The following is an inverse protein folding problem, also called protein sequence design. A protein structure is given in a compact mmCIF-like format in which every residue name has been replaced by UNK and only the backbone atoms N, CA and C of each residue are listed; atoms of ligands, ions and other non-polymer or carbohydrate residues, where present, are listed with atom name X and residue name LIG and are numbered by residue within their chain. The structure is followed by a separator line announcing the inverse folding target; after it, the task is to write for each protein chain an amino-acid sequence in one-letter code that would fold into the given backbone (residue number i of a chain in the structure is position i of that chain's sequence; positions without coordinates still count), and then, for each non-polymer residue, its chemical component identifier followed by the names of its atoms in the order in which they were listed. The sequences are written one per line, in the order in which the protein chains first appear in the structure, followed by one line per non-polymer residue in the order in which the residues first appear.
data_IF_433167004435
#
_entry.id   IF_433167004435
#
_cell.length_a   1.000
_cell.length_b   1.000
_cell.length_c   1.000
_cell.angle_alpha   90.00
_cell.angle_beta   90.00
_cell.angle_gamma   90.00
#
_symmetry.space_group_name_H-M   'P 1'
#
loop_
_entity.id
_entity.type
_entity.pdbx_description
1 polymer ?
#
# COMPACT_ATOMS: atom_id res chain seq x y z
N UNK A 1 -50.30 36.38 -4.40
CA UNK A 1 -49.67 35.00 -4.20
C UNK A 1 -48.93 35.53 -3.04
N UNK A 2 -49.04 34.66 -1.99
CA UNK A 2 -48.39 34.95 -0.28
C UNK A 2 -47.01 34.03 -0.58
N UNK A 3 -46.11 34.81 -0.66
CA UNK A 3 -44.59 34.85 -0.01
C UNK A 3 -44.86 33.74 1.24
N UNK A 4 -44.56 32.51 0.29
CA UNK A 4 -44.27 31.71 1.63
C UNK A 4 -43.26 32.27 2.41
N UNK A 5 -43.06 32.07 3.69
CA UNK A 5 -42.28 32.59 4.30
C UNK A 5 -40.60 31.64 4.18
N UNK A 6 -39.42 32.23 3.38
CA UNK A 6 -38.24 31.67 3.01
C UNK A 6 -37.38 31.08 4.09
N UNK A 7 -38.13 29.41 4.16
CA UNK A 7 -37.82 28.28 4.57
C UNK A 7 -35.78 28.57 4.82
N UNK A 8 -35.27 29.70 4.95
CA UNK A 8 -33.78 29.76 5.01
C UNK A 8 -33.13 27.95 5.91
N UNK A 9 -33.18 27.10 5.19
CA UNK A 9 -32.40 26.16 5.82
C UNK A 9 -31.14 26.20 6.47
N UNK A 10 -30.82 25.51 7.69
CA UNK A 10 -29.50 26.10 8.23
C UNK A 10 -28.36 25.51 8.02
N UNK A 11 -27.33 26.55 7.68
CA UNK A 11 -26.17 26.30 6.63
C UNK A 11 -25.69 24.82 7.43
N UNK A 12 -25.60 24.31 8.35
CA UNK A 12 -25.26 23.22 8.60
C UNK A 12 -26.18 22.11 8.07
N UNK A 13 -27.56 22.20 8.12
CA UNK A 13 -27.95 21.29 6.90
C UNK A 13 -28.22 21.05 5.84
N UNK A 14 -27.40 22.39 4.91
CA UNK A 14 -26.88 22.38 3.76
C UNK A 14 -25.68 21.99 3.70
N UNK A 15 -24.49 22.14 4.47
CA UNK A 15 -23.93 21.47 4.42
C UNK A 15 -23.55 20.27 4.86
N UNK A 16 -24.59 19.52 5.71
CA UNK A 16 -24.95 17.98 5.44
C UNK A 16 -25.57 17.55 4.48
N UNK A 17 -26.22 18.28 3.56
CA UNK A 17 -27.04 17.76 2.38
C UNK A 17 -25.49 17.97 1.32
N UNK A 18 -25.22 18.73 1.32
CA UNK A 18 -23.30 18.92 0.52
C UNK A 18 -22.72 17.87 0.73
N UNK A 19 -22.89 17.86 1.84
CA UNK A 19 -21.50 16.75 2.70
C UNK A 19 -22.36 15.19 2.51
N UNK A 20 -23.10 15.08 2.45
CA UNK A 20 -23.75 13.89 2.36
C UNK A 20 -23.88 13.34 0.36
N UNK A 21 -24.51 14.40 -0.25
CA UNK A 21 -24.05 14.05 -1.61
C UNK A 21 -22.75 13.94 -2.29
N UNK A 22 -21.58 14.66 -1.08
CA UNK A 22 -20.35 14.48 -1.30
C UNK A 22 -19.78 13.36 -0.31
N UNK A 23 -20.35 12.80 0.29
CA UNK A 23 -19.39 11.49 1.27
C UNK A 23 -20.17 9.96 0.66
N UNK A 24 -20.97 9.94 -0.02
CA UNK A 24 -20.86 9.03 -0.92
C UNK A 24 -19.62 9.31 -1.59
N UNK A 25 -19.12 10.24 -1.62
CA UNK A 25 -17.62 10.97 -2.40
C UNK A 25 -16.51 11.01 -0.82
N UNK A 26 -16.53 11.26 -0.07
CA UNK A 26 -15.85 11.34 1.37
C UNK A 26 -15.80 10.82 2.30
N UNK A 27 -16.46 9.34 2.48
CA UNK A 27 -16.22 8.02 3.28
C UNK A 27 -15.38 6.99 2.98
N UNK A 28 -14.71 7.92 1.39
CA UNK A 28 -13.40 7.32 0.91
C UNK A 28 -11.81 7.88 1.12
N UNK A 29 -12.18 8.73 2.38
CA UNK A 29 -10.54 9.13 2.93
C UNK A 29 -9.64 8.45 3.09
N UNK A 30 -8.56 8.66 3.11
CA UNK A 30 -7.24 8.45 3.06
C UNK A 30 -6.84 6.48 2.66
N UNK A 31 -7.29 5.98 2.66
CA UNK A 31 -7.47 4.36 2.24
C UNK A 31 -8.26 4.12 0.94
N UNK A 32 -8.96 4.33 -0.12
CA UNK A 32 -9.32 3.96 -0.92
C UNK A 32 -9.75 4.79 -2.24
N UNK A 33 -8.83 5.82 -2.42
CA UNK A 33 -9.05 6.71 -3.18
C UNK A 33 -8.56 6.63 -4.65
N UNK A 34 -8.06 5.37 -5.38
CA UNK A 34 -7.55 5.40 -6.78
C UNK A 34 -7.84 4.27 -7.65
N UNK A 35 -9.15 3.41 -6.96
CA UNK A 35 -9.71 2.01 -7.82
C UNK A 35 -10.63 3.04 -8.98
N UNK A 36 -10.84 4.13 -9.14
CA UNK A 36 -12.20 4.35 -9.74
C UNK A 36 -12.34 5.42 -10.26
N UNK A 37 -11.46 5.36 -11.52
CA UNK A 37 -10.67 6.85 -11.91
C UNK A 37 -11.55 7.21 -12.94
N UNK A 38 -11.53 6.10 -13.68
CA UNK A 38 -12.36 6.64 -15.39
C UNK A 38 -14.00 6.96 -14.98
N UNK A 39 -14.47 6.28 -13.73
CA UNK A 39 -15.87 6.05 -13.86
C UNK A 39 -16.40 6.93 -12.89
N UNK A 40 -15.60 7.37 -12.12
CA UNK A 40 -15.48 8.56 -11.25
C UNK A 40 -15.50 9.86 -11.56
N UNK A 41 -14.54 10.02 -12.93
CA UNK A 41 -14.79 10.91 -13.85
C UNK A 41 -15.89 11.67 -14.20
N UNK A 42 -16.80 10.95 -14.54
CA UNK A 42 -18.11 11.02 -15.50
C UNK A 42 -19.10 11.11 -14.38
N UNK A 43 -19.07 10.59 -13.55
CA UNK A 43 -20.11 11.02 -12.00
C UNK A 43 -19.38 12.50 -11.25
N UNK A 44 -17.99 12.64 -11.22
CA UNK A 44 -17.88 13.94 -10.71
C UNK A 44 -18.16 15.12 -11.84
N UNK A 45 -17.99 15.34 -13.12
CA UNK A 45 -18.49 16.19 -14.14
C UNK A 45 -20.08 16.09 -13.78
N UNK A 46 -20.80 15.34 -13.68
CA UNK A 46 -22.09 15.61 -13.33
C UNK A 46 -22.37 16.25 -11.79
N UNK A 47 -22.01 15.80 -10.89
CA UNK A 47 -21.96 16.19 -9.64
C UNK A 47 -21.60 17.48 -9.46
N UNK A 48 -20.55 17.99 -10.40
CA UNK A 48 -19.66 19.43 -10.12
C UNK A 48 -20.54 20.38 -11.06
N UNK A 49 -20.93 19.84 -12.07
CA UNK A 49 -22.13 20.94 -12.99
C UNK A 49 -23.14 21.00 -11.73
N UNK A 50 -24.13 19.70 -11.34
CA UNK A 50 -25.11 20.25 -10.40
C UNK A 50 -24.76 21.04 -9.16
N UNK A 51 -23.85 21.10 -8.60
CA UNK A 51 -22.74 22.21 -7.59
C UNK A 51 -22.84 23.44 -8.12
N UNK A 52 -22.48 23.55 -9.23
CA UNK A 52 -22.16 24.59 -9.60
C UNK A 52 -23.35 25.20 -9.74
N UNK A 53 -23.99 24.22 -10.60
CA UNK A 53 -25.81 25.55 -11.14
C UNK A 53 -26.62 25.99 -9.28
N UNK A 54 -26.35 24.83 -8.20
CA UNK A 54 -26.74 25.28 -7.10
C UNK A 54 -25.77 26.49 -6.65
N UNK A 55 -24.57 26.43 -6.77
CA UNK A 55 -23.71 27.99 -6.25
C UNK A 55 -24.43 29.05 -6.75
N UNK A 56 -25.23 29.25 -7.93
CA UNK A 56 -25.59 30.50 -8.55
C UNK A 56 -26.84 30.44 -8.00
N UNK A 57 -27.54 29.86 -7.46
CA UNK A 57 -28.99 30.05 -6.78
C UNK A 57 -29.09 30.97 -5.66
N UNK A 58 -28.10 31.60 -4.55
CA UNK A 58 -28.32 32.16 -4.02
C UNK A 58 -26.97 32.55 -3.57
N UNK A 59 -26.54 34.07 -2.60
CA UNK A 59 -25.25 33.99 -2.34
C UNK A 59 -25.11 33.15 -0.87
N UNK A 60 -26.21 32.45 -0.34
CA UNK A 60 -25.90 31.64 0.73
C UNK A 60 -25.10 30.30 0.48
N UNK A 61 -25.95 30.17 -0.44
CA UNK A 61 -25.29 28.85 -1.10
C UNK A 61 -23.84 28.25 -1.32
N UNK A 62 -23.38 29.68 -2.16
CA UNK A 62 -22.38 30.42 -2.93
C UNK A 62 -20.94 29.44 -2.26
N UNK A 63 -20.65 30.09 -0.38
CA UNK A 63 -19.48 29.75 -0.19
C UNK A 63 -19.65 28.20 0.15
N UNK A 64 -20.39 27.54 1.22
CA UNK A 64 -20.76 26.01 1.32
C UNK A 64 -20.06 25.17 -0.37
N UNK A 65 -20.80 25.63 -1.37
CA UNK A 65 -20.84 24.62 -2.50
C UNK A 65 -19.14 24.87 -2.95
N UNK A 66 -18.90 26.32 -3.09
CA UNK A 66 -17.72 26.77 -3.77
C UNK A 66 -16.23 25.71 -2.87
N UNK A 67 -16.27 25.80 -1.68
CA UNK A 67 -15.53 24.38 -0.85
C UNK A 67 -15.83 23.43 -1.50
N UNK A 68 -16.69 23.07 -1.64
CA UNK A 68 -16.48 21.18 -2.53
C UNK A 68 -16.05 21.50 -3.81
N UNK A 69 -16.56 22.44 -4.49
CA UNK A 69 -16.20 22.27 -6.21
C UNK A 69 -14.57 22.81 -6.26
N UNK A 70 -13.93 23.35 -5.22
CA UNK A 70 -12.87 23.81 -5.53
C UNK A 70 -12.29 22.72 -4.74
N UNK A 71 -12.13 21.89 -3.87
CA UNK A 71 -11.83 21.04 -3.15
C UNK A 71 -10.32 20.20 -3.94
N UNK A 72 -10.73 20.00 -5.25
CA UNK A 72 -10.34 18.80 -6.06
C UNK A 72 -10.22 19.45 -7.32
N UNK A 73 -8.85 20.15 -7.96
CA UNK A 73 -8.41 20.22 -9.36
C UNK A 73 -8.26 19.23 -10.13
N UNK A 74 -8.44 18.92 -11.66
CA UNK A 74 -7.97 18.01 -12.04
C UNK A 74 -7.78 18.81 -13.98
N UNK A 75 -5.96 19.15 -13.85
CA UNK A 75 -5.27 19.89 -14.89
C UNK A 75 -4.54 18.88 -15.89
N UNK A 76 -5.05 18.81 -17.10
CA UNK A 76 -5.11 18.21 -18.14
C UNK A 76 -3.58 18.37 -19.55
N UNK A 77 -3.63 20.17 -19.13
CA UNK A 77 -3.10 20.44 -20.52
C UNK A 77 -2.31 21.66 -19.66
N UNK A 78 -1.33 22.27 -20.65
CA UNK A 78 -1.20 23.22 -20.09
C UNK A 78 -1.52 24.49 -19.77
N UNK A 79 -2.86 24.55 -20.92
CA UNK A 79 -4.13 25.93 -21.08
C UNK A 79 -4.68 25.75 -19.60
N UNK A 80 -5.26 24.61 -19.16
CA UNK A 80 -5.72 24.32 -17.96
C UNK A 80 -5.52 25.42 -16.46
N UNK A 81 -3.78 24.88 -16.63
CA UNK A 81 -2.94 25.38 -15.33
C UNK A 81 -2.63 27.00 -15.78
N UNK A 82 -2.31 27.36 -16.69
CA UNK A 82 -2.96 28.83 -16.94
C UNK A 82 -4.02 29.46 -16.51
N UNK A 83 -5.34 28.62 -17.47
CA UNK A 83 -6.39 29.35 -17.08
C UNK A 83 -6.14 29.31 -15.58
N UNK A 84 -6.07 28.03 -14.64
CA UNK A 84 -5.96 28.41 -13.05
C UNK A 84 -5.52 29.27 -12.78
N UNK A 85 -4.04 29.39 -12.71
CA UNK A 85 -3.77 30.69 -12.18
C UNK A 85 -4.27 31.90 -12.44
N UNK A 86 -4.61 31.97 -13.64
CA UNK A 86 -5.07 33.47 -14.25
C UNK A 86 -6.52 33.93 -13.05
N UNK A 87 -7.15 32.47 -13.07
CA UNK A 87 -8.33 32.80 -12.16
C UNK A 87 -8.27 32.81 -10.69
N UNK A 88 -6.75 31.89 -10.32
CA UNK A 88 -6.44 32.22 -8.65
C UNK A 88 -6.31 33.67 -8.71
N UNK A 89 -5.17 34.47 -9.70
CA UNK A 89 -5.16 35.83 -9.36
C UNK A 89 -6.14 36.92 -9.76
N UNK A 90 -7.30 36.46 -10.34
CA UNK A 90 -8.62 37.40 -9.88
C UNK A 90 -9.54 37.03 -9.61
N UNK A 91 -9.61 35.96 -8.56
CA UNK A 91 -10.93 36.00 -7.95
C UNK A 91 -10.89 36.93 -6.56
N UNK A 92 -11.98 37.28 -6.88
CA UNK A 92 -13.30 38.79 -6.20
C UNK A 92 -12.97 38.08 -5.03
N UNK A 93 -13.26 39.25 -3.92
CA UNK A 93 -13.20 39.66 -2.55
C UNK A 93 -14.45 38.52 -1.85
N UNK A 94 -14.91 37.47 -2.16
CA UNK A 94 -16.03 36.56 -1.61
C UNK A 94 -14.69 35.89 -1.01
N UNK A 95 -15.09 36.28 0.05
CA UNK A 95 -14.37 35.08 1.33
C UNK A 95 -14.98 33.54 1.86
N UNK A 96 -14.04 32.33 1.79
CA UNK A 96 -12.84 32.48 1.46
C UNK A 96 -12.22 32.51 -0.29
N UNK A 97 -10.85 32.95 -0.23
CA UNK A 97 -10.45 32.94 -1.24
C UNK A 97 -10.15 31.32 -1.98
N UNK A 98 -10.55 31.18 -3.51
CA UNK A 98 -10.09 29.96 -4.01
C UNK A 98 -8.59 29.18 -3.40
N UNK A 99 -7.91 29.89 -3.35
CA UNK A 99 -6.36 29.14 -3.05
C UNK A 99 -6.60 28.37 -1.66
N UNK A 100 -7.06 29.05 -0.75
CA UNK A 100 -7.44 28.50 0.39
C UNK A 100 -8.41 27.49 0.68
N UNK A 101 -9.20 27.19 -0.74
CA UNK A 101 -10.12 25.88 -0.80
C UNK A 101 -9.52 24.76 -1.49
N UNK A 102 -8.93 24.64 -2.18
CA UNK A 102 -7.73 23.50 -3.02
C UNK A 102 -7.31 23.36 -2.27
N UNK A 103 -7.50 21.73 -2.07
CA UNK A 103 -6.93 20.49 -1.29
C UNK A 103 -6.13 19.68 -1.51
N UNK A 104 -6.38 19.44 -3.21
CA UNK A 104 -6.15 18.22 -4.06
C UNK A 104 -5.76 18.54 -5.46
N UNK A 105 -4.68 19.17 -5.91
CA UNK A 105 -4.34 18.57 -7.57
C UNK A 105 -3.89 18.18 -7.88
N UNK A 106 -4.98 17.09 -8.78
CA UNK A 106 -4.83 15.83 -10.03
C UNK A 106 -4.12 16.37 -11.22
N UNK A 107 -3.45 15.72 -11.74
CA UNK A 107 -2.47 16.09 -13.22
C UNK A 107 -2.69 14.50 -13.70
N UNK A 108 -3.40 14.86 -14.73
CA UNK A 108 -3.80 13.64 -15.76
C UNK A 108 -3.54 14.04 -17.13
N UNK A 109 -2.64 12.92 -17.79
CA UNK A 109 -1.95 12.58 -18.59
C UNK A 109 -1.75 11.63 -19.28
N UNK A 110 -2.44 12.10 -21.15
CA UNK A 110 -3.10 10.92 -21.60
C UNK A 110 -1.55 10.03 -22.19
N UNK A 111 -0.79 10.48 -22.36
CA UNK A 111 0.63 9.92 -23.24
C UNK A 111 0.65 10.73 -24.48
N UNK A 112 -0.43 11.12 -24.46
CA UNK A 112 0.09 12.18 -25.93
C UNK A 112 1.23 13.13 -26.07
N UNK A 113 1.51 13.68 -27.01
CA UNK A 113 2.79 14.39 -27.05
C UNK A 113 2.09 15.95 -26.79
N UNK A 114 2.65 16.04 -25.59
CA UNK A 114 2.03 17.95 -25.04
C UNK A 114 3.40 18.89 -24.52
N UNK A 115 3.27 19.83 -24.97
CA UNK A 115 4.78 21.24 -24.45
C UNK A 115 4.97 20.59 -22.85
N UNK A 116 6.16 20.39 -22.72
CA UNK A 116 6.55 19.72 -20.92
C UNK A 116 6.03 21.61 -20.49
N UNK A 117 5.25 21.15 -19.56
CA UNK A 117 4.64 22.20 -18.85
C UNK A 117 4.12 21.95 -16.57
N UNK A 118 4.84 20.94 -16.79
CA UNK A 118 5.03 20.42 -15.17
C UNK A 118 5.88 21.19 -14.31
N UNK A 119 6.63 21.81 -14.81
CA UNK A 119 7.42 22.87 -14.46
C UNK A 119 6.72 23.92 -13.54
N UNK A 120 5.50 24.55 -14.56
CA UNK A 120 4.94 25.95 -14.32
C UNK A 120 4.22 25.03 -12.89
N UNK A 121 4.26 24.32 -12.80
CA UNK A 121 3.43 23.71 -10.97
C UNK A 121 3.60 24.78 -9.89
N UNK A 122 5.41 24.71 -9.97
CA UNK A 122 5.78 25.50 -8.51
C UNK A 122 5.29 26.99 -8.35
N UNK A 123 4.91 27.64 -9.85
CA UNK A 123 3.99 29.06 -9.94
C UNK A 123 2.55 28.42 -9.36
N UNK A 124 2.05 27.50 -9.59
CA UNK A 124 0.78 27.52 -9.02
C UNK A 124 0.79 26.90 -7.48
N UNK A 125 1.75 26.44 -7.26
CA UNK A 125 1.85 25.80 -5.50
C UNK A 125 2.18 27.33 -5.07
N UNK A 126 3.29 27.88 -5.59
CA UNK A 126 2.99 29.79 -4.87
C UNK A 126 2.05 30.07 -4.45
N UNK A 127 1.34 29.92 -5.26
CA UNK A 127 -0.16 31.02 -5.53
C UNK A 127 -0.93 30.53 -4.46
N UNK A 128 -1.15 28.99 -4.51
CA UNK A 128 -2.35 28.14 -3.93
C UNK A 128 -1.51 28.41 -2.11
N UNK A 129 -0.03 27.69 -2.28
CA UNK A 129 0.39 28.21 -0.86
C UNK A 129 1.25 29.70 0.08
N UNK A 130 0.65 30.68 -0.67
CA UNK A 130 1.06 31.99 -0.72
C UNK A 130 0.57 32.15 0.88
N UNK A 131 -0.78 31.86 1.41
CA UNK A 131 -1.14 32.44 2.51
C UNK A 131 -0.41 31.23 3.82
N UNK A 132 0.27 31.90 4.22
CA UNK A 132 1.03 30.80 5.26
C UNK A 132 0.36 30.80 6.55
N UNK A 133 -1.54 31.56 6.58
CA UNK A 133 -2.14 31.05 7.66
C UNK A 133 -3.15 30.20 7.33
N UNK A 134 -2.71 29.70 6.28
CA UNK A 134 -3.85 28.18 6.03
C UNK A 134 -2.72 26.81 6.47
N UNK A 135 -3.94 26.33 7.57
CA UNK A 135 -2.95 25.18 7.97
C UNK A 135 -3.13 23.74 6.57
N UNK A 136 -3.66 24.18 5.78
CA UNK A 136 -4.17 22.89 4.90
C UNK A 136 -2.77 23.25 3.47
N UNK A 137 -2.09 22.44 2.97
CA UNK A 137 -0.99 22.54 1.75
C UNK A 137 -1.31 21.67 0.75
N UNK A 138 -1.71 22.05 -0.47
CA UNK A 138 -2.29 21.28 -1.60
C UNK A 138 -1.29 20.09 -1.85
N UNK A 139 -2.15 18.77 -1.58
CA UNK A 139 -1.96 17.52 -2.49
C UNK A 139 -1.83 17.72 -4.08
N UNK A 140 -0.51 16.90 -4.87
CA UNK A 140 -0.45 16.72 -5.86
C UNK A 140 -0.45 15.40 -6.23
N UNK A 141 -1.10 15.11 -7.04
CA UNK A 141 -1.34 13.67 -7.60
C UNK A 141 -1.07 13.69 -8.77
N UNK A 142 -0.50 12.63 -9.62
CA UNK A 142 0.04 12.71 -11.25
C UNK A 142 -0.30 11.28 -11.50
N UNK A 143 -1.01 11.31 -12.44
CA UNK A 143 -1.70 10.46 -12.90
C UNK A 143 -1.25 10.50 -14.61
N UNK A 144 -0.40 9.51 -14.98
CA UNK A 144 -0.24 9.06 -17.04
C UNK A 144 -0.44 8.09 -16.89
N UNK A 145 -1.32 7.99 -17.91
CA UNK A 145 -2.19 6.62 -18.54
C UNK A 145 -1.55 6.87 -19.91
N UNK A 146 -1.43 5.67 -20.93
CA UNK A 146 -1.17 5.61 -22.23
C UNK A 146 -3.18 4.59 -22.70
N UNK A 147 -3.06 5.35 -23.23
CA UNK A 147 -5.21 4.79 -23.50
C UNK A 147 -4.99 4.10 -24.99
N UNK A 148 -3.86 4.80 -25.65
CA UNK A 148 -3.68 4.59 -27.29
C UNK A 148 -3.44 3.02 -27.52
N UNK A 149 -4.12 2.20 -28.19
CA UNK A 149 -4.27 0.88 -28.59
C UNK A 149 -3.09 1.02 -30.45
N UNK A 150 -3.30 2.76 -30.36
CA UNK A 150 -2.38 3.06 -31.63
C UNK A 150 -0.86 2.90 -31.22
N UNK A 151 -0.30 2.53 -32.13
CA UNK A 151 1.25 2.32 -32.41
C UNK A 151 2.43 2.93 -31.36
N UNK A 152 3.02 1.76 -30.38
CA UNK A 152 3.65 2.82 -28.87
C UNK A 152 3.97 4.43 -29.30
N UNK A 153 3.42 5.19 -29.32
CA UNK A 153 4.10 6.48 -29.09
C UNK A 153 5.44 6.39 -28.50
N UNK A 154 6.39 7.25 -29.09
CA UNK A 154 7.95 7.24 -28.46
C UNK A 154 7.95 8.08 -27.65
N UNK A 155 7.11 7.27 -26.15
CA UNK A 155 7.53 7.55 -24.99
C UNK A 155 8.87 8.40 -24.30
N UNK A 156 9.52 8.74 -24.91
CA UNK A 156 10.61 9.67 -24.77
C UNK A 156 9.95 11.09 -24.36
N UNK A 157 9.08 11.67 -24.97
CA UNK A 157 8.79 13.32 -24.53
C UNK A 157 7.77 13.04 -23.59
N UNK A 158 6.79 11.85 -22.86
CA UNK A 158 5.91 12.01 -21.96
C UNK A 158 6.30 12.21 -20.39
N UNK A 159 7.57 11.73 -19.40
CA UNK A 159 8.10 12.03 -19.04
C UNK A 159 8.65 13.81 -18.77
N UNK A 160 7.90 14.69 -17.55
CA UNK A 160 8.61 15.65 -17.96
C UNK A 160 10.11 16.13 -17.83
N UNK A 161 10.77 14.97 -17.07
CA UNK A 161 12.35 15.39 -16.71
C UNK A 161 13.06 14.94 -17.71
N UNK A 162 12.29 14.80 -18.95
CA UNK A 162 13.53 14.05 -19.66
C UNK A 162 14.12 15.48 -20.11
N UNK A 163 13.42 16.80 -20.49
CA UNK A 163 13.67 17.79 -20.57
C UNK A 163 14.00 18.72 -20.06
N UNK A 164 14.19 18.81 -18.93
CA UNK A 164 14.49 18.96 -17.47
C UNK A 164 16.55 18.93 -17.73
N UNK A 165 17.02 20.53 -17.25
CA UNK A 165 18.35 20.46 -17.21
C UNK A 165 18.98 19.34 -16.23
N UNK A 166 20.11 18.51 -16.63
CA UNK A 166 20.51 17.34 -16.29
C UNK A 166 20.32 17.88 -14.68
N UNK A 167 20.46 19.11 -13.92
CA UNK A 167 20.30 19.58 -12.68
C UNK A 167 18.75 19.73 -12.05
N UNK A 168 17.79 18.84 -11.65
CA UNK A 168 16.59 19.31 -11.48
C UNK A 168 16.35 20.59 -11.00
N UNK A 169 15.10 21.34 -11.70
CA UNK A 169 15.01 22.66 -10.81
C UNK A 169 14.70 22.40 -9.43
N UNK A 170 15.30 23.22 -8.40
CA UNK A 170 15.50 22.83 -6.79
C UNK A 170 14.14 22.84 -6.50
N UNK A 171 13.31 23.38 -7.22
CA UNK A 171 11.46 23.44 -6.49
C UNK A 171 11.00 22.55 -7.88
N UNK A 172 10.70 21.00 -7.46
CA UNK A 172 9.40 20.40 -7.84
C UNK A 172 7.95 20.79 -6.97
N UNK A 173 6.90 20.70 -7.72
CA UNK A 173 6.01 20.66 -6.46
C UNK A 173 5.44 19.41 -5.44
N UNK A 174 5.56 19.29 -4.67
CA UNK A 174 4.94 18.28 -3.94
C UNK A 174 4.38 17.60 -4.32
N UNK A 175 4.63 16.18 -5.16
CA UNK A 175 4.12 14.93 -5.67
C UNK A 175 4.07 14.62 -4.51
N UNK A 176 2.92 14.00 -4.32
CA UNK A 176 2.82 13.00 -3.08
C UNK A 176 2.25 11.68 -3.76
N UNK A 177 1.39 11.38 -4.80
CA UNK A 177 1.29 10.68 -5.21
C UNK A 177 1.42 10.05 -6.96
N UNK A 178 2.23 9.35 -7.22
CA UNK A 178 2.27 9.33 -8.93
C UNK A 178 1.59 7.93 -8.76
N UNK A 179 0.55 7.93 -10.34
CA UNK A 179 0.01 6.64 -11.19
C UNK A 179 0.93 7.00 -12.40
N UNK A 180 1.10 5.81 -12.96
CA UNK A 180 2.13 5.19 -14.03
C UNK A 180 0.94 3.88 -14.69
N UNK A 181 0.37 4.34 -15.61
CA UNK A 181 -0.18 3.41 -16.05
C UNK A 181 0.20 2.66 -17.95
N UNK A 182 0.50 1.64 -18.06
CA UNK A 182 0.58 1.00 -19.67
C UNK A 182 1.57 1.85 -20.40
N UNK A 183 2.66 2.21 -19.70
CA UNK A 183 3.84 3.39 -20.17
C UNK A 183 4.90 2.18 -20.62
N UNK A 184 5.57 2.12 -21.77
CA UNK A 184 6.46 1.83 -22.70
C UNK A 184 7.90 2.60 -22.52
N UNK A 185 8.17 2.14 -21.75
CA UNK A 185 10.15 2.53 -21.43
C UNK A 185 11.23 2.13 -22.00
N UNK A 186 12.26 2.66 -22.41
CA UNK A 186 13.61 2.63 -22.77
C UNK A 186 13.87 1.49 -22.01
N UNK A 187 14.18 1.35 -21.01
CA UNK A 187 15.04 0.74 -19.76
C UNK A 187 14.56 0.89 -17.96
N UNK A 188 14.18 0.31 -17.53
CA UNK A 188 13.70 0.28 -16.06
C UNK A 188 14.71 1.51 -15.02
N UNK A 189 15.76 1.97 -16.24
CA UNK A 189 16.62 3.11 -15.34
C UNK A 189 16.04 4.30 -15.41
N UNK A 190 15.15 4.38 -16.67
CA UNK A 190 14.90 5.62 -16.95
C UNK A 190 13.21 5.61 -15.62
N UNK A 191 12.57 4.90 -15.51
CA UNK A 191 11.10 5.15 -14.66
C UNK A 191 12.23 5.13 -13.03
N UNK A 192 13.13 4.72 -13.01
CA UNK A 192 14.21 5.11 -11.29
C UNK A 192 14.29 6.29 -11.32
N UNK A 193 14.92 6.85 -12.37
CA UNK A 193 15.53 8.39 -13.08
C UNK A 193 14.23 9.08 -12.52
N UNK A 194 13.10 9.00 -13.24
CA UNK A 194 12.46 10.09 -12.98
C UNK A 194 11.35 9.98 -11.74
N UNK A 195 11.18 8.74 -11.18
CA UNK A 195 10.47 8.84 -9.58
C UNK A 195 11.69 9.32 -8.92
N UNK A 196 12.82 9.47 -8.84
CA UNK A 196 14.06 9.62 -8.10
C UNK A 196 14.21 10.84 -7.77
N UNK A 197 13.47 11.76 -8.75
CA UNK A 197 13.29 12.99 -8.73
C UNK A 197 12.16 13.94 -8.13
N UNK A 198 11.07 12.93 -7.67
CA UNK A 198 10.25 13.31 -6.59
C UNK A 198 10.38 13.69 -5.19
N UNK A 199 10.58 14.19 -4.64
CA UNK A 199 11.33 14.11 -2.71
C UNK A 199 10.29 13.91 -1.89
N UNK A 200 8.88 14.38 -2.23
CA UNK A 200 7.67 14.05 -1.49
C UNK A 200 7.18 13.15 -2.16
N UNK A 201 7.08 11.97 -2.68
CA UNK A 201 6.78 10.87 -3.15
C UNK A 201 6.36 10.20 -2.19
N UNK A 202 5.18 10.00 -1.79
CA UNK A 202 4.56 8.89 -0.60
C UNK A 202 3.49 7.63 -1.02
N UNK A 203 3.40 7.91 -2.47
CA UNK A 203 2.36 7.26 -2.93
C UNK A 203 2.79 7.01 -4.34
N UNK A 204 3.20 5.91 -4.85
CA UNK A 204 3.40 5.16 -6.38
C UNK A 204 3.41 3.90 -6.63
N UNK A 205 2.07 4.13 -7.61
CA UNK A 205 1.43 3.15 -8.37
C UNK A 205 2.10 2.85 -9.95
N UNK A 206 2.50 1.48 -10.51
CA UNK A 206 2.87 1.60 -11.78
C UNK A 206 2.33 -0.18 -12.18
N UNK A 207 1.62 0.02 -13.30
CA UNK A 207 0.88 -0.86 -13.63
C UNK A 207 1.16 -1.03 -15.21
N UNK A 208 1.29 -1.99 -15.74
CA UNK A 208 1.22 -2.25 -17.13
C UNK A 208 2.73 -1.36 -17.91
N UNK A 209 3.94 -1.16 -16.70
CA UNK A 209 5.25 -0.89 -17.58
C UNK A 209 5.76 -1.53 -18.14
N UNK A 210 6.10 -1.45 -19.15
CA UNK A 210 6.74 -2.43 -20.10
C UNK A 210 8.30 -1.66 -20.48
N UNK A 211 9.46 -2.36 -20.76
CA UNK A 211 10.63 -1.93 -20.85
C UNK A 211 11.61 -2.74 -22.47
N UNK A 212 11.85 -1.92 -23.42
CA UNK A 212 11.87 -2.40 -24.49
C UNK A 212 13.83 -3.44 -24.53
N UNK A 213 14.41 -3.04 -23.16
CA UNK A 213 15.46 -3.32 -22.56
C UNK A 213 15.08 -3.93 -21.42
N UNK A 214 15.33 -5.31 -21.12
CA UNK A 214 14.94 -6.06 -19.67
C UNK A 214 15.83 -5.68 -19.12
N UNK A 215 17.05 -4.72 -19.29
CA UNK A 215 18.03 -5.58 -18.41
C UNK A 215 17.82 -4.43 -17.40
N UNK A 216 17.63 -4.86 -16.31
CA UNK A 216 17.56 -4.82 -14.55
C UNK A 216 19.34 -3.92 -14.32
N UNK A 217 19.31 -2.53 -14.22
CA UNK A 217 20.77 -2.19 -13.83
C UNK A 217 20.64 -2.84 -12.47
N UNK A 218 22.16 -3.24 -12.00
CA UNK A 218 22.63 -3.35 -11.25
C UNK A 218 21.91 -2.42 -9.79
N UNK A 219 21.01 -2.84 -8.83
CA UNK A 219 20.39 -2.13 -8.31
C UNK A 219 20.67 -1.24 -7.21
N UNK A 220 22.16 -1.40 -6.98
CA UNK A 220 23.34 -0.80 -6.67
C UNK A 220 23.86 0.84 -6.69
N UNK A 221 23.17 1.07 -7.58
CA UNK A 221 23.28 2.77 -7.96
C UNK A 221 22.69 3.70 -7.23
N UNK A 222 23.92 4.28 -6.52
CA UNK A 222 23.70 5.22 -5.68
C UNK A 222 23.14 6.33 -6.21
N UNK A 223 21.39 6.02 -5.66
CA UNK A 223 20.46 7.47 -6.50
C UNK A 223 21.51 9.05 -6.23
N UNK A 224 21.43 9.28 -7.07
CA UNK A 224 22.87 10.55 -6.82
C UNK A 224 22.58 11.82 -5.95
N UNK A 225 23.64 11.72 -4.75
CA UNK A 225 24.30 12.94 -4.13
C UNK A 225 23.24 13.30 -2.87
N UNK A 226 22.79 12.32 -1.90
CA UNK A 226 22.89 13.28 -0.41
C UNK A 226 21.90 14.78 -0.42
N UNK A 227 20.68 14.01 -0.77
CA UNK A 227 19.92 15.00 0.03
C UNK A 227 18.92 13.54 0.56
N UNK A 228 19.03 13.46 1.87
CA UNK A 228 17.96 12.46 2.37
C UNK A 228 16.51 12.94 2.40
N UNK A 229 15.54 12.55 1.68
CA UNK A 229 14.23 12.87 1.21
C UNK A 229 13.74 13.43 2.64
N UNK A 230 13.23 14.28 3.07
CA UNK A 230 12.27 14.16 3.74
C UNK A 230 11.26 13.02 3.91
N UNK A 231 11.47 12.37 4.21
CA UNK A 231 10.87 11.00 3.69
C UNK A 231 9.85 11.22 4.48
N UNK A 232 8.48 10.99 3.51
CA UNK A 232 6.82 10.37 4.33
C UNK A 232 7.27 9.58 5.28
N UNK A 233 6.59 9.96 6.30
CA UNK A 233 5.89 9.18 7.29
C UNK A 233 5.61 7.63 6.78
N UNK A 234 4.87 7.36 6.33
CA UNK A 234 4.35 6.57 5.36
C UNK A 234 4.47 6.30 3.80
N UNK A 235 4.74 5.69 3.19
CA UNK A 235 4.94 5.27 1.69
C UNK A 235 3.89 4.00 1.54
N UNK A 236 3.71 3.89 0.21
CA UNK A 236 3.26 2.85 -0.79
C UNK A 236 3.74 3.02 -1.60
N UNK A 237 3.89 1.61 -2.42
CA UNK A 237 4.68 1.29 -4.30
C UNK A 237 4.00 -0.32 -4.22
N UNK A 238 3.50 0.31 -5.31
CA UNK A 238 2.53 -1.01 -5.66
C UNK A 238 2.77 -1.03 -7.53
N UNK A 239 3.39 -2.38 -7.83
CA UNK A 239 3.50 -2.81 -9.19
C UNK A 239 3.17 -3.88 -9.72
N UNK A 240 2.76 -3.91 -10.62
CA UNK A 240 1.63 -4.63 -11.24
C UNK A 240 1.99 -4.85 -12.97
N UNK A 241 1.60 -6.22 -13.11
CA UNK A 241 2.09 -6.71 -14.70
C UNK A 241 3.27 -5.26 -15.35
N UNK A 242 4.05 -5.15 -14.34
CA UNK A 242 5.16 -4.84 -15.07
C UNK A 242 6.29 -5.38 -15.91
N UNK A 243 7.01 -5.12 -17.26
CA UNK A 243 8.63 -5.39 -17.29
C UNK A 243 8.07 -7.04 -18.14
N UNK A 244 8.41 -7.93 -17.35
CA UNK A 244 8.19 -9.42 -17.81
C UNK A 244 7.05 -10.52 -17.16
N UNK A 245 6.53 -9.66 -16.24
CA UNK A 245 5.25 -9.77 -15.47
C UNK A 245 5.58 -10.84 -14.46
N UNK A 246 7.01 -11.09 -14.18
CA UNK A 246 6.77 -12.20 -13.03
C UNK A 246 7.02 -11.28 -11.64
N UNK A 247 6.66 -12.09 -10.30
CA UNK A 247 6.83 -11.58 -9.24
C UNK A 247 8.14 -10.89 -8.78
N UNK A 248 9.15 -11.42 -9.22
CA UNK A 248 10.88 -11.21 -9.00
C UNK A 248 10.81 -9.76 -9.78
N UNK A 249 10.90 -9.77 -10.77
CA UNK A 249 10.70 -8.51 -11.53
C UNK A 249 9.58 -7.16 -10.88
N UNK A 250 8.51 -7.24 -10.78
CA UNK A 250 8.25 -6.50 -10.47
C UNK A 250 8.36 -5.99 -8.61
N UNK A 251 8.77 -7.01 -7.83
CA UNK A 251 9.35 -7.08 -6.35
C UNK A 251 10.37 -6.05 -6.64
N UNK A 252 11.85 -6.42 -7.43
CA UNK A 252 12.77 -5.92 -8.08
C UNK A 252 12.47 -4.46 -8.44
N UNK A 253 11.37 -4.12 -9.10
CA UNK A 253 10.84 -2.29 -9.26
C UNK A 253 10.28 -1.79 -7.99
N UNK A 254 9.66 -2.27 -7.58
CA UNK A 254 8.79 -2.39 -6.34
C UNK A 254 9.82 -1.37 -4.94
N UNK A 255 11.24 -2.38 -5.12
CA UNK A 255 12.42 -2.25 -4.13
C UNK A 255 13.20 -1.02 -4.90
N UNK A 256 13.10 -0.67 -6.19
CA UNK A 256 13.92 -0.14 -6.49
C UNK A 256 13.21 1.92 -6.52
N UNK A 257 12.33 1.66 -7.13
CA UNK A 257 11.15 2.74 -6.41
C UNK A 257 11.65 3.28 -5.60
N UNK A 258 11.59 3.03 -4.24
CA UNK A 258 11.89 3.23 -2.33
C UNK A 258 12.75 2.25 -2.40
N UNK A 259 13.96 3.02 -2.11
CA UNK A 259 14.91 2.37 -1.52
C UNK A 259 14.72 2.23 0.24
N UNK A 260 13.80 0.93 0.36
CA UNK A 260 13.14 0.61 1.69
C UNK A 260 14.44 0.27 2.88
N UNK A 261 15.24 -0.32 2.17
CA UNK A 261 16.55 -0.84 2.96
C UNK A 261 17.01 0.51 3.73
N UNK A 262 17.56 1.96 2.62
CA UNK A 262 17.76 3.35 3.17
C UNK A 262 16.73 3.71 4.58
N UNK A 263 15.32 3.89 4.04
CA UNK A 263 14.61 4.11 4.81
C UNK A 263 14.31 3.49 6.33
N UNK A 264 14.40 1.92 6.25
CA UNK A 264 13.96 1.20 7.44
C UNK A 264 15.21 1.51 8.28
N UNK A 265 16.63 1.77 7.71
CA UNK A 265 18.00 1.65 8.43
C UNK A 265 18.02 0.20 8.60
N UNK A 266 17.52 -1.04 7.79
CA UNK A 266 18.05 -1.99 7.26
C UNK A 266 19.42 -1.69 6.14
N UNK A 267 20.60 -2.80 6.32
CA UNK A 267 21.42 -2.83 5.30
C UNK A 267 20.97 -3.76 4.32
N UNK A 268 21.78 -3.10 2.74
CA UNK A 268 21.23 -3.88 1.50
C UNK A 268 21.28 -5.19 1.63
N UNK A 269 22.18 -6.50 2.47
CA UNK A 269 22.29 -7.52 2.49
C UNK A 269 21.04 -8.18 3.38
N UNK A 270 20.86 -7.57 4.02
CA UNK A 270 19.63 -8.31 4.95
C UNK A 270 18.31 -7.81 3.86
N UNK A 271 18.20 -6.75 3.23
CA UNK A 271 16.84 -6.50 2.26
C UNK A 271 17.59 -7.28 1.05
N UNK A 272 18.45 -7.44 0.32
CA UNK A 272 18.49 -8.38 -0.47
C UNK A 272 17.71 -10.20 -0.01
N UNK A 273 18.44 -10.21 1.40
CA UNK A 273 17.77 -11.55 1.35
C UNK A 273 16.39 -11.60 1.81
N UNK A 274 15.70 -10.64 2.56
CA UNK A 274 14.20 -10.57 2.30
C UNK A 274 13.46 -10.52 1.58
N UNK A 275 14.56 -9.63 0.18
CA UNK A 275 13.83 -10.11 -1.10
C UNK A 275 13.64 -11.69 -1.78
N UNK A 276 14.70 -12.36 -1.62
CA UNK A 276 14.97 -13.43 -2.04
C UNK A 276 13.94 -14.30 -1.03
N UNK A 277 13.62 -14.31 0.12
CA UNK A 277 12.95 -15.10 0.67
C UNK A 277 11.13 -14.99 0.29
N UNK A 278 11.13 -13.41 0.06
CA UNK A 278 9.44 -13.17 -0.35
C UNK A 278 9.48 -14.03 -2.11
N UNK A 279 10.63 -13.90 -2.54
CA UNK A 279 10.37 -14.47 -4.01
C UNK A 279 10.27 -15.72 -4.15
N UNK A 280 10.87 -16.55 -2.99
CA UNK A 280 11.13 -18.35 -3.03
C UNK A 280 9.60 -18.33 -2.18
N UNK A 281 8.60 -17.53 -1.57
CA UNK A 281 7.34 -18.21 -1.24
C UNK A 281 6.09 -17.98 -2.09
N UNK A 282 6.46 -16.85 -2.87
CA UNK A 282 5.54 -15.94 -3.76
C UNK A 282 5.02 -17.05 -5.23
N UNK A 283 3.84 -17.75 -5.04
CA UNK A 283 3.78 -18.02 -5.67
C UNK A 283 3.29 -17.69 -7.47
N UNK A 284 3.61 -18.60 -8.26
CA UNK A 284 4.13 -17.31 -9.69
C UNK A 284 2.59 -16.73 -10.41
N UNK A 285 1.75 -17.54 -9.85
CA UNK A 285 0.20 -16.72 -10.30
C UNK A 285 0.14 -15.06 -9.90
N UNK A 286 0.89 -14.24 -9.38
CA UNK A 286 0.94 -13.27 -8.36
C UNK A 286 1.73 -12.19 -9.58
N UNK A 287 0.37 -11.22 -9.66
CA UNK A 287 -0.28 -9.79 -10.72
C UNK A 287 0.62 -8.88 -10.32
N UNK A 288 0.68 -8.65 -8.56
CA UNK A 288 0.92 -7.20 -7.99
C UNK A 288 2.05 -7.63 -7.10
N UNK A 289 2.69 -6.59 -6.94
CA UNK A 289 3.55 -6.70 -5.53
C UNK A 289 3.73 -4.85 -5.01
N UNK A 290 3.49 -5.43 -3.55
CA UNK A 290 3.12 -4.12 -2.94
C UNK A 290 3.59 -3.78 -1.60
N UNK A 291 4.60 -2.82 -1.65
CA UNK A 291 5.42 -2.00 -0.15
C UNK A 291 4.57 -1.54 0.30
N UNK A 292 4.27 -1.17 1.82
CA UNK A 292 3.90 -0.68 2.34
C UNK A 292 4.75 -0.73 3.54
N UNK A 293 5.17 1.26 3.70
CA UNK A 293 5.85 1.14 5.16
C UNK A 293 5.15 2.52 6.38
N UNK A 294 5.87 2.17 7.52
CA UNK A 294 5.53 3.39 7.65
C UNK A 294 7.08 3.30 8.67
N UNK A 295 7.57 5.01 8.47
CA UNK A 295 8.89 5.60 8.78
C UNK A 295 8.96 5.17 10.14
N UNK A 296 10.09 3.82 10.28
CA UNK A 296 10.59 3.22 11.37
C UNK A 296 10.60 2.30 11.85
N UNK A 297 9.29 1.66 12.02
CA UNK A 297 8.61 0.92 12.90
C UNK A 297 8.24 -0.35 12.00
N UNK A 298 7.70 -0.03 10.89
CA UNK A 298 7.47 -1.82 10.04
C UNK A 298 6.77 -1.45 8.07
N UNK A 299 7.77 -2.84 7.42
CA UNK A 299 7.32 -2.49 6.11
C UNK A 299 6.84 -3.89 6.29
N UNK A 300 5.48 -3.55 5.05
CA UNK A 300 4.60 -4.88 5.18
C UNK A 300 4.89 -4.86 3.31
N UNK A 301 5.71 -6.11 2.92
CA UNK A 301 5.37 -6.50 1.48
C UNK A 301 4.09 -7.54 1.51
N UNK A 302 3.23 -7.26 0.17
CA UNK A 302 2.11 -8.09 0.09
C UNK A 302 2.61 -8.41 -1.11
N UNK A 303 2.41 -9.56 -2.19
CA UNK A 303 1.78 -9.99 -3.35
C UNK A 303 0.66 -10.49 -3.44
N UNK A 304 0.11 -9.64 -4.23
CA UNK A 304 -1.33 -10.64 -4.76
C UNK A 304 -1.55 -10.95 -6.50
N UNK A 305 -2.46 -11.65 -6.76
CA UNK A 305 -3.06 -12.06 -7.97
C UNK A 305 -4.16 -11.16 -8.97
N UNK A 306 -4.66 -10.08 -8.06
CA UNK A 306 -5.04 -9.54 -8.16
C UNK A 306 -4.35 -7.96 -7.91
N UNK A 307 -4.01 -7.31 -9.38
CA UNK A 307 -3.98 -5.86 -9.21
C UNK A 307 -5.00 -4.90 -8.62
N UNK A 308 -4.90 -4.74 -7.63
CA UNK A 308 -5.16 -3.37 -6.85
C UNK A 308 -4.97 -2.40 -7.56
N UNK A 309 -5.87 -1.81 -8.58
CA UNK A 309 -6.17 -0.53 -8.04
C UNK A 309 -5.52 0.67 -6.75
N UNK A 310 -4.48 0.58 -6.42
CA UNK A 310 -4.08 0.94 -4.90
C UNK A 310 -4.79 0.52 -3.56
N UNK A 311 -6.30 0.15 -3.75
CA UNK A 311 -7.07 0.30 -2.41
C UNK A 311 -8.28 -0.62 -2.95
N UNK A 312 -8.45 -1.29 -3.25
CA UNK A 312 -9.78 -2.71 -3.21
C UNK A 312 -9.75 -2.86 -1.69
N UNK A 313 -10.35 -3.21 -0.60
CA UNK A 313 -10.50 -3.38 0.67
C UNK A 313 -11.11 -5.10 0.74
N UNK A 314 -11.12 -5.59 -0.39
CA UNK A 314 -10.99 -7.12 -0.70
C UNK A 314 -9.85 -7.66 -0.36
N UNK A 315 -9.54 -7.10 1.17
CA UNK A 315 -8.15 -8.02 1.78
C UNK A 315 -8.69 -9.39 1.56
N UNK A 316 -8.99 -9.90 1.04
CA UNK A 316 -9.94 -11.40 1.59
C UNK A 316 -9.05 -12.55 0.66
N UNK A 317 -8.13 -11.89 -0.38
CA UNK A 317 -7.71 -12.99 -1.56
C UNK A 317 -6.07 -13.02 -1.29
N UNK A 318 -5.35 -12.04 -0.49
CA UNK A 318 -3.99 -12.01 -1.04
C UNK A 318 -2.85 -12.96 -0.09
N UNK A 319 -1.85 -13.08 -0.54
CA UNK A 319 -0.79 -13.55 0.65
C UNK A 319 0.03 -12.17 1.08
N UNK A 320 -0.19 -11.88 2.30
CA UNK A 320 0.71 -10.53 2.54
C UNK A 320 1.66 -10.69 3.87
N UNK A 321 2.87 -10.47 3.61
CA UNK A 321 4.30 -10.63 4.16
C UNK A 321 3.96 -9.59 5.64
N UNK A 322 4.17 -9.75 6.56
CA UNK A 322 4.76 -8.60 7.25
C UNK A 322 5.99 -8.30 7.89
N UNK A 323 7.29 -7.64 7.89
CA UNK A 323 8.11 -7.42 8.41
C UNK A 323 8.46 -6.13 9.20
N UNK A 324 8.75 -6.75 10.54
CA UNK A 324 8.68 -6.05 11.58
C UNK A 324 10.04 -5.24 12.26
N UNK A 325 10.44 -4.88 11.75
CA UNK A 325 11.57 -3.81 11.87
C UNK A 325 12.15 -3.64 13.22
N UNK A 326 12.77 -3.75 13.78
CA UNK A 326 13.34 -3.86 15.29
C UNK A 326 14.60 -3.00 15.09
N UNK A 327 14.48 -1.84 16.08
CA UNK A 327 15.62 -0.89 16.28
C UNK A 327 15.97 -1.53 17.63
N UNK A 328 17.57 -1.55 17.66
CA UNK A 328 18.44 -2.36 18.66
C UNK A 328 18.38 -0.87 19.48
N UNK A 329 18.51 -1.10 20.96
CA UNK A 329 18.26 -0.05 22.13
C UNK A 329 19.58 0.92 21.22
N UNK A 330 19.30 2.46 21.43
CA UNK A 330 20.08 3.34 20.79
C UNK A 330 21.21 3.41 21.55
N UNK A 331 22.30 3.31 21.23
CA UNK A 331 23.57 3.48 22.26
C UNK A 331 23.36 4.44 22.71
N UNK A 332 23.68 4.94 23.88
CA UNK A 332 23.91 6.22 24.82
C UNK A 332 24.56 7.26 24.11
N UNK A 333 26.16 6.87 23.52
CA UNK A 333 27.20 7.54 23.09
C UNK A 333 27.87 7.41 21.82
N UNK A 334 27.10 6.79 21.00
CA UNK A 334 27.70 6.65 19.46
C UNK A 334 26.82 7.54 18.13
N UNK A 335 27.41 8.32 17.50
CA UNK A 335 26.56 9.10 16.54
C UNK A 335 26.30 8.11 15.56
N UNK A 336 26.94 7.06 15.16
CA UNK A 336 26.64 6.18 14.20
C UNK A 336 25.10 5.80 14.41
N UNK A 337 23.76 5.71 13.42
CA UNK A 337 22.33 5.08 13.71
C UNK A 337 22.35 3.50 13.33
N UNK A 338 22.28 2.81 14.70
CA UNK A 338 22.47 1.61 14.78
C UNK A 338 21.52 0.73 13.42
N UNK A 339 21.98 -0.23 13.25
CA UNK A 339 21.59 -1.10 11.76
C UNK A 339 20.27 -1.90 12.62
N UNK A 340 19.49 -1.77 11.62
CA UNK A 340 18.30 -1.92 12.08
C UNK A 340 18.23 -3.78 11.60
N UNK A 341 17.86 -4.43 12.58
CA UNK A 341 17.01 -6.19 12.04
C UNK A 341 15.66 -6.25 11.57
N UNK A 342 15.59 -7.02 11.07
CA UNK A 342 14.34 -8.10 11.14
C UNK A 342 13.85 -8.49 11.83
N UNK A 343 12.99 -8.23 13.18
CA UNK A 343 13.03 -9.09 14.68
C UNK A 343 11.59 -10.57 13.83
N UNK A 344 10.64 -9.72 13.28
CA UNK A 344 9.32 -10.48 13.32
C UNK A 344 9.03 -10.51 11.28
N UNK A 345 9.10 -12.16 11.28
CA UNK A 345 8.28 -12.13 10.00
C UNK A 345 7.02 -12.83 9.95
N UNK A 346 5.91 -12.32 9.32
CA UNK A 346 4.73 -12.56 9.30
C UNK A 346 4.21 -13.03 7.82
N UNK A 347 4.01 -14.10 7.87
CA UNK A 347 3.57 -14.61 6.59
C UNK A 347 1.89 -14.96 7.02
N UNK A 348 1.12 -14.44 5.60
CA UNK A 348 -0.38 -14.19 6.18
C UNK A 348 -1.54 -14.56 5.17
N UNK A 349 -2.55 -14.83 5.33
CA UNK A 349 -3.48 -15.16 4.50
C UNK A 349 -3.63 -15.62 2.73
N UNK A 350 -3.17 -16.72 3.00
CA UNK A 350 -2.89 -17.92 1.55
C UNK A 350 -3.98 -18.04 0.73
N UNK A 351 -4.15 -17.41 -0.60
CA UNK A 351 -5.18 -17.95 -0.92
C UNK A 351 -5.81 -19.43 -1.60
N UNK A 352 -4.92 -20.20 -1.14
CA UNK A 352 -5.70 -21.86 -1.08
C UNK A 352 -4.78 -22.74 -0.44
N UNK A 353 -5.14 -23.76 0.26
CA UNK A 353 -4.05 -24.94 0.66
C UNK A 353 -3.36 -25.12 -0.74
N UNK A 354 -3.35 -25.65 -1.95
CA UNK A 354 -2.51 -25.43 -2.97
C UNK A 354 -1.50 -24.96 -2.81
N UNK A 355 -0.93 -23.22 -2.49
CA UNK A 355 -0.75 -22.23 -2.63
C UNK A 355 0.38 -22.68 -1.65
N UNK A 356 -0.02 -23.41 -0.55
CA UNK A 356 0.86 -22.90 1.06
C UNK A 356 1.48 -24.39 0.78
N UNK A 357 1.22 -25.37 0.19
CA UNK A 357 1.60 -27.08 -0.45
C UNK A 357 2.93 -26.67 -1.13
N UNK A 358 2.61 -26.00 -2.76
CA UNK A 358 3.40 -25.34 -3.32
C UNK A 358 4.98 -24.24 -3.18
N UNK A 359 4.34 -24.05 -2.11
CA UNK A 359 5.71 -23.28 -1.82
C UNK A 359 7.33 -23.99 -1.47
N UNK A 360 7.60 -23.64 -1.44
CA UNK A 360 9.18 -24.36 -1.44
C UNK A 360 9.89 -23.91 -0.26
N UNK A 361 9.32 -24.63 0.48
CA UNK A 361 9.63 -24.28 2.26
C UNK A 361 11.13 -24.05 2.98
N UNK A 362 11.72 -25.59 2.06
CA UNK A 362 13.18 -25.76 2.31
C UNK A 362 14.00 -24.58 1.81
N UNK A 363 13.88 -23.73 0.62
CA UNK A 363 14.46 -22.77 0.28
C UNK A 363 14.04 -21.61 1.06
N UNK A 364 13.04 -20.96 1.07
CA UNK A 364 12.49 -20.56 1.94
C UNK A 364 13.04 -20.33 3.70
N UNK A 365 13.26 -21.22 4.22
CA UNK A 365 14.14 -21.83 5.62
C UNK A 365 15.41 -20.96 5.18
N UNK A 366 16.04 -21.92 4.20
CA UNK A 366 17.23 -21.58 4.14
C UNK A 366 17.85 -20.03 3.80
N UNK A 367 16.99 -19.45 3.29
CA UNK A 367 17.12 -18.00 2.91
C UNK A 367 17.03 -17.10 4.07
N UNK A 368 15.82 -17.62 4.93
CA UNK A 368 15.80 -16.89 6.27
C UNK A 368 16.89 -17.16 7.31
N UNK A 369 17.52 -18.19 7.52
CA UNK A 369 18.18 -18.39 8.23
C UNK A 369 19.96 -17.84 7.87
N UNK A 370 20.05 -16.94 6.88
CA UNK A 370 20.69 -16.34 6.83
C UNK A 370 20.67 -14.45 6.97
N UNK A 371 19.48 -14.69 7.50
CA UNK A 371 19.52 -13.30 8.44
C UNK A 371 19.90 -13.32 9.66
N UNK A 372 20.69 -12.24 10.15
CA UNK A 372 21.37 -12.40 11.05
C UNK A 372 20.51 -10.61 12.15
N UNK A 373 20.10 -10.67 13.25
CA UNK A 373 19.50 -12.49 14.13
C UNK A 373 18.55 -12.62 13.05
N UNK A 374 18.16 -14.51 13.33
CA UNK A 374 17.07 -14.88 12.75
C UNK A 374 15.77 -14.50 13.26
N UNK A 375 15.03 -14.10 12.22
CA UNK A 375 13.97 -13.41 12.48
C UNK A 375 12.40 -14.87 13.18
N UNK A 376 11.79 -14.20 14.50
CA UNK A 376 10.65 -14.99 14.15
C UNK A 376 9.94 -15.20 13.39
N UNK A 377 9.38 -16.10 12.81
CA UNK A 377 8.79 -16.83 11.42
C UNK A 377 7.55 -16.81 12.53
N UNK A 378 6.42 -16.11 12.08
CA UNK A 378 4.84 -16.32 12.13
C UNK A 378 3.70 -16.37 11.01
N UNK A 379 3.55 -17.62 10.60
CA UNK A 379 2.57 -18.34 9.72
C UNK A 379 0.86 -17.75 10.13
N UNK A 380 0.29 -17.32 9.67
CA UNK A 380 -1.28 -17.21 9.79
C UNK A 380 -1.81 -17.47 8.54
N UNK A 381 -2.95 -18.39 8.70
CA UNK A 381 -4.03 -18.71 7.58
C UNK A 381 -5.38 -18.82 8.46
N UNK A 382 -6.36 -18.39 7.29
CA UNK A 382 -7.56 -18.08 7.91
C UNK A 382 -7.76 -19.90 7.15
N UNK A 383 -7.87 -20.53 6.12
CA UNK A 383 -7.72 -21.72 5.83
C UNK A 383 -7.79 -22.98 6.24
N UNK A 384 -8.58 -23.58 6.81
CA UNK A 384 -9.07 -24.49 7.77
C UNK A 384 -7.91 -25.79 7.19
N UNK A 385 -8.10 -26.45 6.11
CA UNK A 385 -7.51 -27.23 5.75
C UNK A 385 -5.80 -27.00 5.28
N UNK A 386 -5.72 -25.73 4.68
CA UNK A 386 -4.11 -25.33 4.62
C UNK A 386 -3.63 -25.34 5.92
N UNK A 387 -4.34 -24.67 6.75
CA UNK A 387 -3.50 -24.50 8.48
C UNK A 387 -3.53 -25.83 9.09
N UNK A 388 -4.67 -26.73 8.83
CA UNK A 388 -4.19 -27.84 9.32
C UNK A 388 -3.38 -28.77 8.90
N UNK A 389 -2.39 -28.53 7.23
CA UNK A 389 -1.70 -29.42 6.45
C UNK A 389 -0.06 -28.88 7.22
N UNK A 390 -0.49 -27.44 7.43
CA UNK A 390 0.56 -26.44 8.01
C UNK A 390 1.10 -27.22 9.14
N UNK A 391 0.10 -27.42 10.21
CA UNK A 391 0.54 -27.73 11.69
C UNK A 391 1.12 -29.62 11.53
N UNK A 392 0.53 -30.07 10.56
CA UNK A 392 1.13 -31.54 10.57
C UNK A 392 2.51 -31.96 10.05
N UNK A 393 2.34 -30.75 8.92
CA UNK A 393 4.08 -31.28 8.18
C UNK A 393 5.12 -30.11 9.47
N UNK A 394 4.75 -29.07 9.69
CA UNK A 394 5.59 -28.66 10.64
C UNK A 394 5.73 -29.35 11.90
N UNK A 395 4.66 -30.24 12.76
CA UNK A 395 5.07 -31.76 13.66
C UNK A 395 5.86 -32.66 13.38
N UNK A 396 5.70 -32.96 12.20
CA UNK A 396 6.10 -34.52 11.57
C UNK A 396 7.60 -33.74 11.11
N UNK A 397 8.52 -32.12 11.48
CA UNK A 397 9.58 -31.89 10.73
C UNK A 397 9.51 -31.86 9.47
N UNK A 398 8.79 -32.23 8.59
CA UNK A 398 8.61 -32.32 6.96
C UNK A 398 9.21 -30.77 6.59
N UNK A 399 8.52 -29.61 7.06
CA UNK A 399 9.06 -28.55 6.90
C UNK A 399 9.41 -27.48 7.83
N UNK A 400 10.13 -26.57 7.92
CA UNK A 400 10.54 -25.06 8.86
C UNK A 400 10.92 -26.24 9.86
N UNK A 401 11.88 -27.57 10.27
CA UNK A 401 12.52 -28.11 11.12
C UNK A 401 13.49 -26.94 11.84
N UNK A 402 14.02 -26.96 11.47
CA UNK A 402 15.53 -25.86 12.58
C UNK A 402 15.03 -24.42 12.77
N UNK A 403 14.26 -24.02 12.45
CA UNK A 403 12.97 -22.52 12.70
C UNK A 403 11.89 -23.31 14.01
N UNK A 404 11.37 -24.15 13.94
CA UNK A 404 11.00 -24.64 15.45
C UNK A 404 11.80 -25.25 16.14
N UNK A 405 12.95 -25.50 15.91
CA UNK A 405 14.19 -26.54 16.98
C UNK A 405 14.56 -24.91 17.66
N UNK A 406 14.80 -23.98 16.60
CA UNK A 406 15.27 -23.26 17.45
C UNK A 406 14.39 -21.56 18.34
N UNK A 407 13.15 -22.14 18.53
CA UNK A 407 11.80 -21.42 18.85
C UNK A 407 11.40 -20.03 18.22
N UNK A 408 11.93 -20.07 16.98
CA UNK A 408 11.66 -19.38 15.78
C UNK A 408 10.51 -19.47 15.03
N UNK A 409 9.32 -19.87 15.49
CA UNK A 409 8.41 -20.25 14.77
C UNK A 409 7.18 -20.15 15.73
N UNK A 410 6.09 -19.65 14.82
CA UNK A 410 4.59 -19.55 15.89
C UNK A 410 3.66 -19.82 14.61
N UNK A 411 2.77 -20.85 14.57
CA UNK A 411 1.67 -20.90 13.72
C UNK A 411 0.40 -20.38 14.29
N UNK A 412 -0.53 -19.09 14.02
CA UNK A 412 -1.54 -18.28 14.69
C UNK A 412 -2.45 -18.68 14.15
N UNK A 413 -3.50 -19.48 14.64
CA UNK A 413 -4.92 -19.22 13.78
C UNK A 413 -5.54 -18.14 14.31
N UNK A 414 -5.86 -17.35 13.33
CA UNK A 414 -6.93 -16.45 13.66
C UNK A 414 -7.95 -16.16 14.53
N UNK A 415 -7.96 -15.33 15.39
CA UNK A 415 -9.26 -15.59 16.11
C UNK A 415 -10.38 -14.26 15.68
N UNK A 416 -11.65 -14.61 16.18
CA UNK A 416 -12.65 -13.58 15.69
C UNK A 416 -12.35 -11.61 15.48
N UNK A 417 -13.09 -11.44 14.67
CA UNK A 417 -11.89 -9.84 14.34
C UNK A 417 -11.19 -9.17 14.95
N UNK A 418 -11.16 -9.43 16.20
CA UNK A 418 -10.56 -8.18 17.45
C UNK A 418 -9.41 -9.12 18.37
N UNK A 419 -9.49 -10.69 18.28
CA UNK A 419 -9.04 -11.32 18.62
C UNK A 419 -7.30 -11.51 18.76
N UNK A 420 -6.27 -11.50 19.17
CA UNK A 420 -4.93 -12.02 19.19
C UNK A 420 -4.95 -13.44 18.68
N UNK A 421 -4.03 -13.32 17.22
CA UNK A 421 -4.45 -15.20 17.21
C UNK A 421 -3.51 -15.86 17.98
N UNK A 422 -4.15 -17.46 17.84
CA UNK A 422 -3.45 -18.15 18.97
C UNK A 422 -2.22 -19.19 18.36
N UNK A 423 -1.32 -19.31 18.78
CA UNK A 423 -0.28 -19.79 18.54
C UNK A 423 -0.56 -21.34 18.86
N UNK A 424 -0.79 -22.30 17.75
CA UNK A 424 -0.88 -23.55 18.34
C UNK A 424 0.50 -24.28 18.41
N UNK A 425 1.76 -23.50 18.05
CA UNK A 425 2.91 -24.13 18.63
C UNK A 425 3.25 -24.71 19.91
N UNK A 426 2.77 -22.85 20.84
CA UNK A 426 2.86 -23.04 22.03
C UNK A 426 2.84 -23.86 23.56
N UNK A 427 3.71 -24.19 24.28
CA UNK A 427 3.64 -25.21 25.13
C UNK A 427 2.17 -25.67 25.53
N UNK A 428 2.19 -26.51 26.02
CA UNK A 428 0.97 -27.48 26.56
C UNK A 428 -0.26 -27.02 26.71
N UNK A 429 -1.61 -26.58 26.49
CA UNK A 429 -2.38 -26.22 27.32
C UNK A 429 -2.82 -27.64 27.99
N UNK A 430 -3.06 -28.28 28.95
CA UNK A 430 -3.66 -28.84 29.73
C UNK A 430 -4.73 -28.63 30.17
N UNK A 431 -6.07 -29.16 29.66
CA UNK A 431 -7.30 -29.18 29.67
C UNK A 431 -7.80 -29.92 30.60
N UNK A 432 -8.91 -29.61 31.45
CA UNK A 432 -9.67 -30.91 32.52
C UNK A 432 -11.00 -30.51 32.08
N UNK A 433 -11.23 -31.98 31.92
CA UNK A 433 -12.54 -32.16 31.59
C UNK A 433 -13.38 -33.44 32.64
N UNK A 434 -14.06 -33.24 33.11
CA UNK A 434 -14.71 -33.97 33.88
C UNK A 434 -13.64 -34.48 35.02
N UNK A 435 -13.18 -33.69 35.67
CA UNK A 435 -11.64 -34.08 36.75
C UNK A 435 -10.98 -34.72 35.86
N UNK A 436 -10.83 -34.65 34.57
CA UNK A 436 -9.20 -35.37 33.88
C UNK A 436 -8.92 -34.65 33.04
N UNK A 437 -7.45 -34.18 33.21
CA UNK A 437 -6.53 -34.14 32.62
C UNK A 437 -6.08 -34.78 31.03
N UNK A 438 -6.51 -33.88 29.78
CA UNK A 438 -6.27 -34.05 29.12
C UNK A 438 -5.27 -32.82 28.10
N UNK A 439 -4.04 -33.47 27.99
CA UNK A 439 -3.00 -32.75 27.36
C UNK A 439 -2.82 -32.75 25.82
N UNK A 440 -3.21 -31.88 24.68
CA UNK A 440 -3.82 -31.97 23.24
C UNK A 440 -2.40 -31.59 22.71
N UNK A 441 -2.29 -32.19 21.92
CA UNK A 441 -1.25 -31.53 20.58
C UNK A 441 -1.37 -30.48 19.84
N UNK A 442 -0.44 -30.29 19.13
CA UNK A 442 -0.91 -29.06 18.21
C UNK A 442 -2.10 -28.96 17.27
N UNK A 443 -1.75 -29.97 16.78
CA UNK A 443 -3.19 -30.39 15.69
C UNK A 443 -4.57 -30.15 16.65
N UNK A 444 -4.51 -30.87 17.60
CA UNK A 444 -5.89 -31.59 18.51
C UNK A 444 -6.35 -30.27 18.84
N UNK A 445 -5.29 -29.22 19.49
CA UNK A 445 -5.63 -27.71 19.96
C UNK A 445 -6.31 -26.74 19.16
N UNK A 446 -5.84 -27.12 17.34
CA UNK A 446 -6.65 -26.44 16.27
C UNK A 446 -8.16 -27.44 16.26
N UNK A 447 -8.00 -28.34 15.64
CA UNK A 447 -9.45 -29.25 15.95
C UNK A 447 -10.42 -28.71 17.30
N UNK A 448 -10.29 -28.38 17.77
CA UNK A 448 -10.49 -27.60 19.41
C UNK A 448 -11.30 -26.98 18.96
N UNK A 449 -10.44 -25.69 18.48
CA UNK A 449 -10.44 -24.34 18.62
C UNK A 449 -11.53 -23.85 17.51
N UNK A 450 -11.68 -24.58 16.81
CA UNK A 450 -12.32 -24.72 15.18
C UNK A 450 -13.97 -25.43 14.82
N UNK A 451 -14.25 -26.32 16.20
CA UNK A 451 -15.42 -26.74 16.82
C UNK A 451 -16.10 -25.98 17.21
N UNK A 452 -17.86 -26.14 17.02
CA UNK A 452 -18.68 -25.43 17.40
C UNK A 452 -18.96 -26.07 18.76
N UNK A 453 -18.68 -27.44 19.16
CA UNK A 453 -18.93 -28.16 20.68
C UNK A 453 -17.30 -28.83 20.98
N UNK A 454 -16.56 -27.86 21.94
CA UNK A 454 -15.35 -28.28 22.29
C UNK A 454 -15.22 -29.32 23.34
N UNK A 455 -16.25 -29.16 24.46
CA UNK A 455 -16.68 -29.89 25.25
C UNK A 455 -16.79 -31.87 24.82
N UNK A 456 -17.53 -31.85 23.56
CA UNK A 456 -18.11 -33.45 23.01
C UNK A 456 -16.52 -33.34 22.33
N UNK A 457 -15.89 -32.85 21.42
CA UNK A 457 -14.50 -33.19 20.98
C UNK A 457 -13.87 -33.97 22.10
N UNK A 458 -13.15 -32.97 23.71
CA UNK A 458 -12.46 -33.77 24.60
C UNK A 458 -12.70 -34.45 25.11
N UNK A 459 -14.27 -35.22 25.04
CA UNK A 459 -14.90 -36.47 25.68
C UNK A 459 -13.85 -37.08 24.96
N UNK A 460 -13.98 -37.09 23.48
CA UNK A 460 -14.12 -38.40 22.68
C UNK A 460 -12.50 -38.18 22.49
N UNK A 461 -11.71 -37.33 22.78
CA UNK A 461 -10.17 -37.69 22.70
C UNK A 461 -9.80 -38.01 23.97
N UNK A 462 -10.17 -38.04 25.20
CA UNK A 462 -10.18 -38.69 26.34
C UNK A 462 -10.69 -40.06 26.41
N UNK A 463 -11.52 -40.81 26.07
CA UNK A 463 -11.81 -42.07 25.37
C UNK A 463 -10.90 -42.57 24.73
N UNK A 464 -10.37 -41.91 23.66
CA UNK A 464 -9.71 -42.49 22.72
C UNK A 464 -8.44 -42.91 23.04
N UNK A 465 -7.94 -41.57 24.02
CA UNK A 465 -6.45 -42.02 25.01
C UNK A 465 -6.46 -43.12 26.08
N UNK A 466 -7.84 -43.54 26.76
CA UNK A 466 -8.43 -44.28 27.27
C UNK A 466 -8.07 -45.34 26.95
N UNK A 467 -8.53 -45.89 25.83
CA UNK A 467 -8.32 -46.86 25.32
C UNK A 467 -7.00 -47.48 24.55
N UNK A 468 -6.29 -46.50 24.20
CA UNK A 468 -4.94 -46.53 23.30
C UNK A 468 -3.86 -46.74 24.72
N UNK A 469 -4.27 -45.86 26.05
CA UNK A 469 -3.71 -47.04 27.56
C UNK A 469 -3.90 -48.07 27.94
N UNK A 470 -5.15 -48.47 27.28
CA UNK A 470 -5.78 -49.63 27.81
C UNK A 470 -4.96 -51.15 26.81
N UNK A 471 -4.72 -50.79 25.89
CA UNK A 471 -4.09 -51.76 24.49
C UNK A 471 -2.56 -51.48 25.09
N UNK A 472 -1.88 -50.61 25.73
CA UNK A 472 -0.45 -51.03 25.54
C UNK A 472 -0.03 -51.19 27.20
N UNK A 473 -0.89 -51.46 27.72
CA UNK A 473 -0.60 -52.17 28.99
C UNK A 473 -1.27 -53.37 28.68
#
# INVERSE_FOLDING_TARGET
MRSSPNLLLPSELIYMILQALCLDFNEFDDEKKIERHASSDIANRGLKRGLAACSLTCRYWAPAVRAVLFRTLILRSADDLDQLIAFLGSSTAIAPPISSLVQFVRIEMDGSPQRPWLHHLNKLDKDLNFSRSCALRALYDVSIVNDGEAAPPKVMHIFPFQFLPRSPPLACPPIHSLCLDRLHLRQPRDLLRAISSIRQLAHCSITGVTFKDASFPDMRMPLLGHRTPLAPRRFTVIVGHCGDDTPSTQLALATAIFPASSMTGVDTRTWDTARQAVTSYTPIDHTAVRIDGERRDSVTLRTSNHIFCLHSVDWALNTVTVLEISSPPAPVHTSALPLRSISRWTLARFTSTASIQATDWELFQRILLRLEPTPTLVIRSDRVNGFRWLIKAVTDGAILGPALGADKLQLCWPGGRSAPGTDMLSTQADYMIDGSFVTLNPLERFELRIRRHPDFYLRTLLEKHNQVNRLAG
#
